data_IF_455451543702
#
_entry.id   IF_455451543702
#
_cell.length_a   1.000
_cell.length_b   1.000
_cell.length_c   1.000
_cell.angle_alpha   90.00
_cell.angle_beta   90.00
_cell.angle_gamma   90.00
#
_symmetry.space_group_name_H-M   'P 1'
#
loop_
_entity.id
_entity.type
_entity.pdbx_description
1 polymer ?
#
# COMPACT_ATOMS: atom_id res chain seq x y z
N UNK A 1 10.25 9.43 25.99
CA UNK A 1 9.64 8.65 25.29
C UNK A 1 9.18 9.33 23.58
N UNK A 2 9.45 8.86 22.79
CA UNK A 2 9.14 9.21 21.41
C UNK A 2 7.61 8.97 20.47
N UNK A 3 6.89 10.03 20.72
CA UNK A 3 6.16 10.00 20.03
C UNK A 3 5.88 9.54 18.55
N UNK A 4 4.74 8.83 18.42
CA UNK A 4 4.65 8.03 16.65
C UNK A 4 3.07 8.25 16.28
N UNK A 5 2.46 8.16 15.06
CA UNK A 5 1.72 8.00 14.31
C UNK A 5 1.40 6.98 13.96
N UNK A 6 0.28 6.78 14.17
CA UNK A 6 -0.34 4.74 13.68
C UNK A 6 -2.04 5.14 13.25
N UNK A 7 -2.32 4.28 12.80
CA UNK A 7 -3.81 4.30 12.78
C UNK A 7 -4.34 3.00 13.90
N UNK A 8 -5.66 3.00 13.85
CA UNK A 8 -6.68 1.81 14.05
C UNK A 8 -7.28 1.00 13.92
N UNK A 9 -7.07 -0.36 13.63
CA UNK A 9 -7.82 -1.20 13.05
C UNK A 9 -7.25 -1.03 11.45
N UNK A 10 -8.15 -0.99 10.64
CA UNK A 10 -8.07 -1.16 9.08
C UNK A 10 -8.85 0.04 8.60
N UNK A 11 -8.43 0.46 7.70
CA UNK A 11 -8.96 1.41 6.98
C UNK A 11 -8.71 0.30 5.02
N UNK A 12 -9.43 1.35 4.23
CA UNK A 12 -9.64 1.06 2.80
C UNK A 12 -10.09 2.03 1.86
N UNK A 13 -9.83 2.34 0.88
CA UNK A 13 -9.84 3.80 -0.33
C UNK A 13 -9.41 3.10 -1.75
N UNK A 14 -10.30 3.74 -2.80
CA UNK A 14 -10.33 3.26 -4.15
C UNK A 14 -9.85 4.23 -4.85
N UNK A 15 -9.30 3.88 -5.88
CA UNK A 15 -9.12 5.01 -7.09
C UNK A 15 -9.27 3.68 -8.35
N UNK A 16 -9.10 4.83 -9.20
CA UNK A 16 -9.76 4.34 -11.17
C UNK A 16 -8.56 4.80 -11.68
N UNK A 17 -7.87 4.49 -12.30
CA UNK A 17 -7.02 5.25 -13.93
C UNK A 17 -6.94 4.73 -14.74
N UNK A 18 -7.74 4.93 -15.86
CA UNK A 18 -7.48 4.07 -17.44
C UNK A 18 -8.01 2.71 -17.23
N UNK A 19 -9.12 2.74 -16.38
CA UNK A 19 -9.96 1.78 -16.42
C UNK A 19 -9.45 0.87 -15.50
N UNK A 20 -8.41 0.99 -14.67
CA UNK A 20 -7.41 0.18 -13.88
C UNK A 20 -8.07 0.37 -12.92
N UNK A 21 -8.38 -0.32 -11.67
CA UNK A 21 -8.78 -0.46 -10.45
C UNK A 21 -7.97 -0.47 -9.61
N UNK A 22 -7.59 0.35 -8.58
CA UNK A 22 -6.88 -0.08 -7.40
C UNK A 22 -7.39 0.65 -6.02
N UNK A 23 -6.91 -0.77 -5.06
CA UNK A 23 -7.63 -0.65 -4.41
C UNK A 23 -6.71 -0.63 -2.84
N UNK A 24 -6.97 0.38 -1.63
CA UNK A 24 -5.45 -0.22 -1.31
C UNK A 24 -6.23 0.23 0.42
N UNK A 25 -5.77 -1.18 1.30
CA UNK A 25 -6.27 -2.11 2.55
C UNK A 25 -5.18 -1.45 3.02
N UNK A 26 -5.35 -0.60 4.41
CA UNK A 26 -4.32 -0.28 5.67
C UNK A 26 -4.71 -1.18 6.45
N UNK A 27 -3.78 -1.67 7.47
CA UNK A 27 -3.91 -2.44 8.50
C UNK A 27 -2.75 -1.93 9.75
N UNK A 28 -2.99 -1.81 11.13
CA UNK A 28 -2.62 -1.76 11.84
C UNK A 28 -1.51 -3.06 12.19
N UNK A 29 -0.60 -2.98 12.36
CA UNK A 29 0.77 -4.23 12.33
C UNK A 29 1.60 -3.38 13.05
N UNK A 30 1.84 -4.10 14.09
CA UNK A 30 2.88 -3.66 14.59
C UNK A 30 4.50 -5.06 14.98
N UNK A 31 4.21 -5.78 14.22
CA UNK A 31 4.99 -6.65 13.93
C UNK A 31 5.34 -7.05 12.19
N UNK A 32 6.39 -8.07 11.84
CA UNK A 32 6.19 -8.53 10.67
C UNK A 32 5.65 -9.61 10.54
N UNK A 33 5.68 -10.18 11.41
CA UNK A 33 4.16 -11.41 11.08
C UNK A 33 2.78 -11.02 11.40
N UNK A 34 2.41 -9.74 11.55
CA UNK A 34 1.01 -9.51 11.80
C UNK A 34 0.89 -8.96 10.42
N UNK A 35 2.20 -7.85 9.51
CA UNK A 35 2.03 -7.33 8.53
C UNK A 35 1.75 -8.11 7.47
N UNK A 36 2.52 -9.57 7.18
CA UNK A 36 2.51 -10.65 6.85
C UNK A 36 1.30 -11.45 6.66
N UNK A 37 0.68 -11.42 7.52
CA UNK A 37 -0.65 -12.07 7.61
C UNK A 37 -1.90 -11.08 7.29
N UNK A 38 -1.85 -9.84 7.34
CA UNK A 38 -2.81 -9.19 6.73
C UNK A 38 -2.54 -9.04 5.29
N UNK A 39 -1.12 -9.09 4.80
CA UNK A 39 -1.21 -9.31 3.23
C UNK A 39 -1.53 -10.96 2.67
N UNK A 40 -1.56 -11.60 3.55
CA UNK A 40 -1.88 -12.80 3.26
C UNK A 40 -3.13 -12.81 3.07
N UNK A 41 -4.18 -12.25 4.05
CA UNK A 41 -5.42 -12.51 3.83
C UNK A 41 -6.22 -12.01 2.36
N UNK A 42 -5.91 -10.64 2.34
CA UNK A 42 -5.88 -9.54 0.99
C UNK A 42 -5.71 -10.11 -0.07
N UNK A 43 -4.13 -10.94 -0.16
CA UNK A 43 -4.21 -12.07 -1.59
C UNK A 43 -4.77 -13.06 -1.71
N UNK A 44 -5.36 -13.55 -0.63
CA UNK A 44 -6.57 -14.55 -0.75
C UNK A 44 -8.25 -14.16 -1.01
N UNK A 45 -8.02 -12.66 -0.79
CA UNK A 45 -9.87 -12.51 -1.42
C UNK A 45 -9.23 -11.66 -2.80
N UNK A 46 -8.15 -11.36 -3.17
CA UNK A 46 -8.09 -10.94 -4.55
C UNK A 46 -7.00 -11.72 -5.35
N UNK A 47 -7.41 -12.93 -5.14
CA UNK A 47 -6.72 -14.15 -6.31
C UNK A 47 -6.60 -13.47 -8.18
N UNK A 48 -7.73 -12.99 -8.38
CA UNK A 48 -7.72 -12.39 -9.77
C UNK A 48 -7.39 -11.45 -10.02
N UNK A 49 -6.46 -10.73 -9.01
CA UNK A 49 -6.10 -9.31 -9.00
C UNK A 49 -4.51 -9.53 -9.92
N UNK A 50 -4.12 -8.58 -10.61
CA UNK A 50 -3.20 -8.74 -10.87
C UNK A 50 -1.71 -8.81 -10.12
N UNK A 51 -1.99 -7.55 -9.60
CA UNK A 51 -0.98 -7.33 -8.86
C UNK A 51 -1.88 -6.77 -6.84
N UNK A 52 -0.84 -7.19 -6.02
CA UNK A 52 -0.79 -7.06 -4.61
C UNK A 52 0.33 -6.49 -4.45
N UNK A 53 0.66 -5.26 -4.47
CA UNK A 53 1.83 -4.27 -4.12
C UNK A 53 1.64 -3.35 -2.61
N UNK A 54 2.95 -3.92 -1.74
CA UNK A 54 2.48 -3.72 -0.45
C UNK A 54 3.78 -2.44 0.06
N UNK A 55 3.66 -1.78 1.06
CA UNK A 55 4.59 -1.27 1.59
C UNK A 55 4.38 -1.33 3.31
N UNK A 56 5.69 -1.51 4.03
CA UNK A 56 5.01 -1.60 6.03
C UNK A 56 5.92 -0.80 6.56
N UNK A 57 5.78 0.03 7.58
CA UNK A 57 6.53 0.35 8.50
C UNK A 57 6.90 -0.10 9.77
N UNK A 58 7.29 -0.67 10.47
CA UNK A 58 7.27 -1.00 12.11
C UNK A 58 8.33 -0.33 12.55
N UNK A 59 7.96 0.54 13.62
CA UNK A 59 8.22 1.40 14.92
C UNK A 59 9.88 0.55 15.20
N UNK A 60 9.28 -0.57 16.09
CA UNK A 60 10.46 -1.71 16.63
C UNK A 60 11.56 -1.34 15.28
N UNK A 61 12.89 -1.28 15.65
CA UNK A 61 13.71 -1.57 14.82
C UNK A 61 13.98 -1.24 13.32
N UNK A 62 13.06 0.04 13.56
CA UNK A 62 12.48 0.85 12.49
C UNK A 62 12.76 0.47 11.02
N UNK A 63 11.86 -0.66 10.94
CA UNK A 63 11.68 -1.56 9.82
C UNK A 63 11.00 -1.24 8.58
N UNK A 64 11.34 -0.98 7.65
CA UNK A 64 10.75 -0.84 6.43
C UNK A 64 10.92 -1.88 5.03
N UNK A 65 9.66 -1.88 4.62
CA UNK A 65 9.71 -2.75 3.73
C UNK A 65 8.85 -2.72 2.25
N UNK A 66 9.05 -3.13 1.41
CA UNK A 66 7.73 -2.63 0.04
C UNK A 66 8.29 -3.96 -1.02
N UNK A 67 7.18 -3.97 -2.12
CA UNK A 67 7.26 -4.79 -3.20
C UNK A 67 6.32 -3.98 -4.03
N UNK A 68 7.09 -4.19 -5.58
CA UNK A 68 5.93 -4.21 -6.79
C UNK A 68 5.17 -5.16 -7.28
N UNK A 69 5.56 -5.77 -6.51
CA UNK A 69 4.56 -7.74 -6.82
C UNK A 69 4.62 -7.47 -7.90
N UNK A 70 5.40 -7.71 -9.07
CA UNK A 70 5.24 -7.78 -10.29
C UNK A 70 4.92 -6.30 -11.28
N UNK A 71 5.02 -5.20 -11.19
CA UNK A 71 5.16 -4.23 -11.51
C UNK A 71 6.16 -3.33 -11.31
N UNK A 72 6.90 -2.64 -12.30
CA UNK A 72 7.80 -2.11 -12.89
C UNK A 72 8.84 -1.87 -12.10
N UNK A 73 9.92 -2.13 -11.76
CA UNK A 73 10.50 -1.56 -10.85
C UNK A 73 10.70 -0.22 -9.98
N UNK A 74 9.80 0.11 -9.26
CA UNK A 74 10.29 1.16 -8.34
C UNK A 74 8.83 1.98 -8.70
N UNK A 75 7.79 1.71 -9.47
CA UNK A 75 6.38 2.26 -9.63
C UNK A 75 5.62 2.22 -9.10
N UNK A 76 5.51 1.24 -8.07
CA UNK A 76 4.29 0.71 -7.13
C UNK A 76 4.88 0.70 -5.41
N UNK A 77 5.47 0.36 -4.81
CA UNK A 77 5.93 -0.06 -3.44
C UNK A 77 6.37 1.12 -3.25
N UNK A 78 7.80 1.47 -3.97
CA UNK A 78 8.32 2.44 -3.32
C UNK A 78 7.67 3.93 -3.10
N UNK A 79 6.31 4.30 -4.40
CA UNK A 79 5.63 5.24 -4.25
C UNK A 79 4.65 5.46 -2.60
N UNK A 80 4.37 3.61 -2.49
CA UNK A 80 3.64 3.66 -1.59
C UNK A 80 4.71 3.39 -0.15
N UNK A 81 5.82 3.35 0.37
CA UNK A 81 6.20 3.30 1.10
C UNK A 81 6.67 4.76 1.42
N UNK A 82 7.36 5.55 0.25
CA UNK A 82 7.32 7.13 0.72
C UNK A 82 6.49 8.08 0.94
N UNK A 83 4.68 7.60 0.83
CA UNK A 83 3.93 8.10 1.23
C UNK A 83 3.70 8.01 2.79
N UNK A 84 4.18 6.83 3.46
CA UNK A 84 4.00 6.06 4.49
C UNK A 84 4.93 6.96 5.21
N UNK A 85 6.27 7.27 4.52
CA UNK A 85 7.40 7.80 5.28
C UNK A 85 6.96 9.21 5.12
N UNK A 86 6.61 9.97 4.47
CA UNK A 86 5.63 11.52 4.38
C UNK A 86 4.58 11.89 5.12
N UNK A 87 4.11 10.63 5.44
CA UNK A 87 2.57 11.08 6.98
C UNK A 87 3.17 10.43 7.78
N UNK A 88 4.56 9.70 8.11
CA UNK A 88 4.82 10.04 9.54
C UNK A 88 4.27 8.52 10.09
N UNK A 89 3.12 7.94 9.42
CA UNK A 89 2.52 7.21 10.04
C UNK A 89 3.52 5.84 10.12
N UNK A 90 3.18 4.80 11.20
CA UNK A 90 4.09 3.70 11.38
C UNK A 90 3.22 2.80 12.16
N UNK A 91 4.20 1.13 12.23
CA UNK A 91 3.01 0.65 13.04
C UNK A 91 2.09 -0.15 12.15
N UNK A 92 2.16 -0.05 10.74
CA UNK A 92 1.25 -0.15 9.73
C UNK A 92 1.60 -1.11 8.52
N UNK A 93 0.15 -1.79 7.73
CA UNK A 93 1.19 -2.16 6.10
C UNK A 93 -0.16 -1.73 5.19
N UNK A 94 0.14 -0.90 4.21
CA UNK A 94 -0.38 -0.93 3.49
C UNK A 94 -0.28 -2.32 2.02
N UNK A 95 -1.57 -2.50 1.51
CA UNK A 95 -1.57 -3.44 0.26
C UNK A 95 -2.73 -2.78 -0.56
N UNK A 96 -2.31 -2.86 -1.90
CA UNK A 96 -2.35 -1.85 -2.80
C UNK A 96 -3.02 -3.12 -4.57
N UNK A 97 -4.37 -3.56 -4.07
CA UNK A 97 -4.88 -4.29 -4.87
C UNK A 97 -4.76 -4.01 -6.14
N UNK A 98 -4.32 -4.13 -7.61
CA UNK A 98 -4.50 -3.28 -8.89
C UNK A 98 -5.52 -4.71 -10.01
N UNK A 99 -6.20 -4.16 -10.04
CA UNK A 99 -7.37 -4.83 -11.38
C UNK A 99 -6.86 -4.32 -12.84
N UNK A 100 -6.25 -4.65 -13.55
CA UNK A 100 -5.65 -4.06 -15.14
C UNK A 100 -7.19 -3.77 -15.56
N UNK A 101 -7.00 -2.54 -15.79
CA UNK A 101 -8.34 -2.58 -17.33
C UNK A 101 -8.13 -2.90 -18.65
N UNK A 102 -6.73 -3.24 -19.25
CA UNK A 102 -7.07 -2.96 -20.40
C UNK A 102 -6.02 -1.95 -21.14
N UNK A 103 -6.07 -1.23 -20.51
CA UNK A 103 -5.22 0.14 -21.18
C UNK A 103 -3.42 0.33 -19.91
N UNK A 104 -2.71 0.29 -20.60
CA UNK A 104 -1.32 1.05 -19.47
C UNK A 104 -1.13 2.04 -19.56
N UNK A 105 -0.90 1.77 -18.14
CA UNK A 105 -0.56 3.36 -17.57
C UNK A 105 1.02 3.88 -17.48
N UNK A 106 1.90 3.28 -18.17
CA UNK A 106 2.93 3.94 -18.02
C UNK A 106 3.69 3.71 -16.86
N UNK A 107 5.36 4.24 -16.43
CA UNK A 107 5.91 4.32 -15.43
C UNK A 107 5.39 5.04 -14.79
N UNK A 108 5.56 6.29 -15.10
CA UNK A 108 5.23 7.58 -14.58
C UNK A 108 3.74 7.77 -13.91
N UNK A 109 2.56 7.13 -14.85
CA UNK A 109 1.30 6.83 -14.31
C UNK A 109 0.94 6.30 -13.22
N UNK A 110 2.00 4.69 -13.13
CA UNK A 110 1.67 3.91 -12.10
C UNK A 110 2.43 4.73 -10.81
N UNK A 111 3.29 5.46 -10.90
CA UNK A 111 3.79 6.37 -10.06
C UNK A 111 2.80 6.82 -9.69
N UNK A 112 2.54 7.96 -10.41
CA UNK A 112 0.88 8.79 -9.76
C UNK A 112 0.03 8.00 -9.08
N UNK A 113 -0.80 6.71 -10.25
CA UNK A 113 -1.90 6.34 -9.78
C UNK A 113 -1.53 5.65 -8.29
N UNK A 114 -0.42 5.06 -7.96
CA UNK A 114 -0.41 4.74 -6.28
C UNK A 114 -0.31 5.48 -5.70
N UNK A 115 0.45 6.45 -5.37
CA UNK A 115 1.28 7.64 -4.64
C UNK A 115 -0.54 8.21 -4.88
N UNK A 116 -1.41 8.63 -5.39
CA UNK A 116 -2.53 10.07 -5.16
C UNK A 116 -3.75 9.41 -4.38
N UNK A 117 -3.50 7.62 -5.03
CA UNK A 117 -4.51 6.73 -4.14
C UNK A 117 -4.41 6.72 -2.47
N UNK A 118 -3.21 6.83 -2.00
CA UNK A 118 -3.16 6.94 -0.80
C UNK A 118 -3.31 8.09 -0.02
N UNK A 119 -3.25 9.17 -1.18
CA UNK A 119 -3.56 10.69 -0.64
C UNK A 119 -4.95 10.96 -0.34
N UNK A 120 -5.97 10.48 -1.13
CA UNK A 120 -7.27 10.12 -1.47
C UNK A 120 -7.67 9.51 -0.43
N UNK A 121 -7.17 8.39 0.37
CA UNK A 121 -7.74 7.77 1.44
C UNK A 121 -7.88 8.29 2.52
N UNK A 122 -8.88 7.87 2.82
CA UNK A 122 -9.49 8.72 4.70
C UNK A 122 -8.13 7.67 5.89
N UNK A 123 -7.67 6.82 5.06
CA UNK A 123 -6.86 6.40 6.10
C UNK A 123 -5.77 6.74 6.70
N UNK A 124 -5.16 8.16 5.94
CA UNK A 124 -4.17 8.79 5.85
C UNK A 124 -4.39 9.99 7.18
N UNK A 125 -5.58 9.84 7.89
CA UNK A 125 -5.30 10.92 8.96
C UNK A 125 -5.39 10.39 10.33
#
# INVERSE_FOLDING_TARGET
MEDYRTIRGTAIGEYEEKKSRFIAQLSFADSEEKAVAFLEQVRAANRTARHNVYAYRLREGSRERYSDDGEPAKTAGTPALEVLQHSGLTDLIVVITRYFGGVLLGTGGLVRAYTCLLYTSDAAD
#
